data_IF_108229858397
#
_entry.id   IF_108229858397
#
_cell.length_a   1.000
_cell.length_b   1.000
_cell.length_c   1.000
_cell.angle_alpha   90.00
_cell.angle_beta   90.00
_cell.angle_gamma   90.00
#
_symmetry.space_group_name_H-M   'P 1'
#
loop_
_entity.id
_entity.type
_entity.pdbx_description
1 polymer ?
#
# COMPACT_ATOMS: atom_id res chain seq x y z
N UNK A 1 6.34 25.74 -2.14
CA UNK A 1 6.87 24.66 -2.93
C UNK A 1 6.08 24.24 -4.52
N UNK A 2 6.88 23.80 -5.52
CA UNK A 2 6.72 23.76 -6.75
C UNK A 2 6.19 22.12 -6.95
N UNK A 3 4.89 22.41 -7.45
CA UNK A 3 4.29 21.21 -7.82
C UNK A 3 4.62 19.99 -7.99
N UNK A 4 6.02 20.20 -9.18
CA UNK A 4 6.88 18.93 -9.33
C UNK A 4 7.92 17.97 -7.90
N UNK A 5 8.06 19.00 -7.14
CA UNK A 5 8.96 18.82 -5.93
C UNK A 5 7.94 18.47 -4.86
N UNK A 6 6.45 18.32 -4.93
CA UNK A 6 5.52 17.45 -3.78
C UNK A 6 5.24 16.45 -4.56
N UNK A 7 5.16 15.94 -5.96
CA UNK A 7 4.61 14.72 -6.57
C UNK A 7 6.39 14.00 -6.30
N UNK A 8 7.79 14.36 -6.46
CA UNK A 8 8.76 13.98 -6.17
C UNK A 8 8.80 13.08 -4.77
N UNK A 9 8.31 14.00 -3.51
CA UNK A 9 8.91 13.43 -2.64
C UNK A 9 7.38 12.76 -1.67
N UNK A 10 6.44 12.75 -2.60
CA UNK A 10 5.17 12.14 -2.32
C UNK A 10 5.74 10.31 -2.84
N UNK A 11 6.02 9.84 -4.10
CA UNK A 11 6.61 9.64 -4.74
C UNK A 11 8.06 8.72 -3.68
N UNK A 12 8.84 9.23 -3.37
CA UNK A 12 9.79 9.06 -1.95
C UNK A 12 9.44 8.32 -1.23
N UNK A 13 8.17 9.21 -0.65
CA UNK A 13 8.06 8.52 0.62
C UNK A 13 6.85 7.18 0.72
N UNK A 14 6.36 6.99 -0.55
CA UNK A 14 5.38 5.80 -0.86
C UNK A 14 6.51 4.39 -0.79
N UNK A 15 7.75 4.81 -1.89
CA UNK A 15 8.86 3.62 -2.25
C UNK A 15 9.26 3.60 -1.14
N UNK A 16 10.17 4.50 0.06
CA UNK A 16 10.66 4.43 1.29
C UNK A 16 9.73 3.65 2.23
N UNK A 17 8.80 3.50 2.22
CA UNK A 17 7.59 3.07 3.05
C UNK A 17 7.20 1.65 2.71
N UNK A 18 6.71 1.41 1.38
CA UNK A 18 6.80 0.20 0.42
C UNK A 18 7.97 -1.18 1.14
N UNK A 19 9.22 -0.10 0.88
CA UNK A 19 10.77 -0.81 1.29
C UNK A 19 10.38 -1.76 2.75
N UNK A 20 10.29 -0.26 3.58
CA UNK A 20 9.77 -0.86 5.36
C UNK A 20 9.24 -2.15 5.17
N UNK A 21 8.32 -1.77 4.86
CA UNK A 21 6.94 -2.92 5.28
C UNK A 21 7.19 -4.35 4.42
N UNK A 22 7.74 -4.19 3.48
CA UNK A 22 7.64 -5.43 3.00
C UNK A 22 9.06 -6.02 3.66
N UNK A 23 10.55 -5.05 4.26
CA UNK A 23 10.97 -5.93 5.14
C UNK A 23 10.64 -6.07 6.84
N UNK A 24 9.45 -5.59 7.09
CA UNK A 24 9.31 -5.54 8.20
C UNK A 24 8.38 -6.79 8.61
N UNK A 25 8.50 -7.60 9.81
CA UNK A 25 7.72 -8.63 10.21
C UNK A 25 6.36 -7.82 10.35
N UNK A 26 5.91 -6.48 11.14
CA UNK A 26 4.56 -5.53 11.10
C UNK A 26 4.71 -4.66 10.65
N UNK A 27 4.00 -4.51 9.25
CA UNK A 27 4.41 -3.45 8.48
C UNK A 27 3.49 -1.80 9.05
N UNK A 28 2.88 -2.27 9.98
CA UNK A 28 1.81 -1.12 10.73
C UNK A 28 2.92 -0.58 11.60
N UNK A 29 3.91 -1.18 12.37
CA UNK A 29 4.92 -0.63 13.01
C UNK A 29 5.92 0.14 12.38
N UNK A 30 5.80 0.43 11.18
CA UNK A 30 6.81 1.35 10.30
C UNK A 30 6.94 2.40 10.60
N UNK A 31 7.66 3.22 11.34
CA UNK A 31 7.44 4.47 11.88
C UNK A 31 8.09 5.68 10.86
N UNK A 32 6.99 6.93 11.20
CA UNK A 32 7.38 8.06 10.28
C UNK A 32 8.41 8.49 9.97
N UNK A 33 9.54 8.31 10.81
CA UNK A 33 10.77 8.71 11.14
C UNK A 33 11.40 7.48 10.67
N UNK A 34 11.43 6.75 10.90
CA UNK A 34 11.87 5.63 9.54
C UNK A 34 11.61 5.74 7.74
N UNK A 35 10.66 6.32 7.86
CA UNK A 35 9.84 6.42 6.39
C UNK A 35 10.88 7.58 5.71
N UNK A 36 10.88 9.03 6.65
CA UNK A 36 11.05 10.11 6.26
C UNK A 36 12.96 9.91 6.03
N UNK A 37 13.23 9.06 7.20
CA UNK A 37 14.95 9.22 6.64
C UNK A 37 15.82 7.98 5.61
N UNK A 38 14.33 6.77 4.79
CA UNK A 38 14.54 5.91 4.61
C UNK A 38 14.64 7.12 2.70
N UNK A 39 13.56 7.91 2.84
CA UNK A 39 13.57 8.90 1.60
C UNK A 39 14.12 10.09 1.66
N UNK A 40 14.77 10.22 2.73
CA UNK A 40 15.70 11.36 2.23
C UNK A 40 14.92 12.70 3.08
N UNK A 41 13.80 13.06 3.18
CA UNK A 41 13.04 13.81 3.43
C UNK A 41 12.86 14.43 4.39
N UNK A 42 12.35 15.22 5.04
CA UNK A 42 11.80 16.19 6.28
C UNK A 42 10.76 15.32 6.88
N UNK A 43 10.26 15.13 8.48
CA UNK A 43 9.59 14.68 8.83
C UNK A 43 7.90 15.32 8.63
N UNK A 44 7.93 16.28 8.36
CA UNK A 44 6.28 17.05 8.20
C UNK A 44 5.92 16.85 6.56
N UNK A 45 6.65 16.31 5.89
CA UNK A 45 6.49 15.74 4.78
C UNK A 45 5.41 14.86 4.55
N UNK A 46 5.36 13.97 5.47
CA UNK A 46 4.34 12.32 5.66
C UNK A 46 3.19 13.13 5.51
N UNK A 47 3.02 13.88 6.91
CA UNK A 47 1.48 15.12 6.90
C UNK A 47 0.90 15.94 5.97
N UNK A 48 2.12 16.45 4.83
CA UNK A 48 1.30 17.26 4.01
C UNK A 48 1.47 16.75 2.92
N UNK A 49 1.96 15.36 2.39
CA UNK A 49 1.93 15.33 1.23
C UNK A 49 0.47 13.99 1.38
N UNK A 50 0.28 13.65 2.58
CA UNK A 50 -0.81 12.55 2.67
C UNK A 50 -1.30 12.72 4.22
N UNK A 51 -1.66 13.61 5.02
CA UNK A 51 -2.06 13.68 6.11
C UNK A 51 -1.91 12.70 7.53
N UNK A 52 -1.81 12.12 7.13
CA UNK A 52 -1.36 10.93 8.39
C UNK A 52 -0.29 9.52 7.59
N UNK A 53 0.35 9.20 8.93
CA UNK A 53 1.66 8.24 8.40
C UNK A 53 0.53 6.78 7.86
N UNK A 54 -1.04 6.94 9.01
CA UNK A 54 -1.92 6.00 8.76
C UNK A 54 -2.33 5.72 7.21
N UNK A 55 -2.38 7.45 6.59
CA UNK A 55 -2.79 7.69 5.29
C UNK A 55 -1.47 6.96 4.25
N UNK A 56 -0.56 6.81 4.20
CA UNK A 56 0.69 6.77 3.36
C UNK A 56 0.56 5.28 3.33
N UNK A 57 0.50 4.66 4.52
CA UNK A 57 0.67 3.34 4.70
C UNK A 57 -0.78 2.43 4.17
N UNK A 58 -1.84 3.22 4.19
CA UNK A 58 -2.80 2.76 3.12
C UNK A 58 -2.60 2.68 1.87
N UNK A 59 -1.96 3.99 1.48
CA UNK A 59 -1.94 3.74 -0.18
C UNK A 59 -0.93 2.57 -0.64
N UNK A 60 0.48 2.19 0.54
CA UNK A 60 1.15 1.80 0.13
C UNK A 60 0.49 0.29 0.20
N UNK A 61 -0.40 -0.31 1.16
CA UNK A 61 -1.63 -1.37 0.47
C UNK A 61 -2.01 -1.03 -0.60
N UNK A 62 -2.55 -0.42 -1.11
CA UNK A 62 -3.07 -0.36 -2.22
C UNK A 62 -2.71 -0.50 -3.43
N UNK A 63 -1.20 -0.17 -3.69
CA UNK A 63 -0.04 -0.57 -4.66
C UNK A 63 0.07 -1.46 -4.62
N UNK A 64 0.35 -2.31 -3.40
CA UNK A 64 0.80 -4.02 -3.29
C UNK A 64 -0.53 -5.12 -3.24
N UNK A 65 -1.36 -4.47 -3.27
CA UNK A 65 -2.96 -5.32 -3.59
C UNK A 65 -3.06 -5.34 -5.00
N UNK A 66 -2.85 -3.72 -5.51
CA UNK A 66 -3.00 -3.76 -7.06
C UNK A 66 -2.20 -5.08 -7.68
N UNK A 67 -0.94 -4.78 -7.78
CA UNK A 67 -0.24 -6.01 -8.03
C UNK A 67 -0.21 -7.53 -7.90
N UNK A 68 -0.38 -7.64 -6.40
CA UNK A 68 -1.24 -9.27 -5.96
C UNK A 68 -2.28 -9.59 -6.67
N UNK A 69 -3.06 -8.68 -7.28
CA UNK A 69 -4.77 -8.73 -7.74
C UNK A 69 -4.17 -9.02 -9.51
N UNK A 70 -3.41 -8.39 -9.78
CA UNK A 70 -2.93 -8.32 -11.24
C UNK A 70 -2.34 -9.59 -11.36
N UNK A 71 -1.67 -10.31 -10.75
CA UNK A 71 -1.01 -11.40 -10.63
C UNK A 71 -1.93 -13.10 -10.36
N UNK A 72 -2.93 -12.36 -10.03
CA UNK A 72 -4.16 -13.84 -9.19
C UNK A 72 -4.92 -14.02 -10.40
N UNK A 73 -4.88 -15.20 -10.66
CA UNK A 73 -6.23 -15.22 -11.58
C UNK A 73 -7.54 -15.62 -11.01
N UNK A 74 -8.34 -16.25 -10.01
CA UNK A 74 -9.13 -16.15 -9.14
C UNK A 74 -9.60 -14.64 -8.78
N UNK A 75 -9.01 -13.73 -8.80
CA UNK A 75 -9.23 -12.44 -8.96
C UNK A 75 -10.06 -12.06 -10.17
N UNK A 76 -9.65 -12.21 -11.33
CA UNK A 76 -10.05 -12.23 -12.79
C UNK A 76 -11.05 -13.18 -13.07
N UNK A 77 -11.58 -13.88 -12.14
CA UNK A 77 -12.57 -14.94 -12.60
C UNK A 77 -13.79 -14.53 -11.53
N UNK A 78 -13.71 -13.79 -10.38
CA UNK A 78 -14.35 -13.13 -9.57
C UNK A 78 -15.00 -12.08 -10.28
N UNK A 79 -13.88 -11.18 -11.29
CA UNK A 79 -14.46 -10.01 -11.80
C UNK A 79 -15.38 -10.25 -13.29
N UNK A 80 -14.84 -11.46 -13.82
CA UNK A 80 -15.74 -11.88 -14.54
C UNK A 80 -17.27 -12.68 -14.48
N UNK A 81 -17.35 -13.35 -13.22
CA UNK A 81 -18.58 -14.18 -13.08
C UNK A 81 -19.85 -13.29 -12.96
N UNK A 82 -20.71 -14.21 -12.46
CA UNK A 82 -22.33 -13.73 -12.74
C UNK A 82 -22.32 -12.74 -11.59
N UNK A 83 -21.88 -12.58 -10.17
CA UNK A 83 -22.26 -12.22 -9.35
C UNK A 83 -22.57 -11.09 -9.16
N UNK A 84 -23.64 -10.43 -8.22
CA UNK A 84 -24.42 -9.06 -8.32
C UNK A 84 -22.98 -8.19 -8.35
N UNK A 85 -23.12 -6.79 -8.41
CA UNK A 85 -22.21 -6.08 -8.01
C UNK A 85 -21.26 -6.14 -6.69
N UNK A 86 -22.65 -5.88 -5.87
CA UNK A 86 -22.16 -5.91 -4.25
C UNK A 86 -21.59 -7.38 -3.55
N UNK A 87 -21.38 -8.66 -4.57
CA UNK A 87 -21.13 -9.20 -4.14
C UNK A 87 -19.52 -9.70 -4.99
N UNK A 88 -19.70 -9.36 -5.78
CA UNK A 88 -18.45 -8.90 -6.43
C UNK A 88 -17.23 -8.16 -5.25
N UNK A 89 -17.73 -7.37 -5.01
CA UNK A 89 -17.40 -6.02 -3.86
C UNK A 89 -16.71 -6.79 -2.64
N UNK A 90 -17.41 -7.94 -1.99
CA UNK A 90 -17.52 -8.62 -1.31
C UNK A 90 -16.29 -9.73 -1.61
N UNK A 91 -16.62 -10.43 -2.52
CA UNK A 91 -15.25 -11.26 -2.61
C UNK A 91 -14.01 -10.43 -3.37
N UNK A 92 -14.19 -9.73 -3.52
CA UNK A 92 -12.86 -8.55 -4.10
C UNK A 92 -12.10 -8.54 -2.79
N UNK A 93 -12.79 -7.85 -1.96
CA UNK A 93 -12.36 -7.59 -0.63
C UNK A 93 -11.75 -8.61 0.11
N UNK A 94 -12.66 -9.81 0.17
CA UNK A 94 -12.32 -10.80 1.11
C UNK A 94 -10.77 -11.56 0.28
N UNK A 95 -10.92 -11.77 -0.79
CA UNK A 95 -9.57 -11.93 -1.43
C UNK A 95 -8.43 -11.31 -1.41
N UNK A 96 -9.00 -9.80 -1.25
CA UNK A 96 -7.35 -9.08 -0.86
C UNK A 96 -7.12 -9.20 -0.03
N UNK A 97 -7.83 -9.35 1.44
CA UNK A 97 -7.30 -9.42 2.66
C UNK A 97 -6.45 -10.71 2.83
N UNK A 98 -6.93 -11.74 2.11
CA UNK A 98 -6.09 -12.71 2.24
C UNK A 98 -4.79 -12.84 1.46
N UNK A 99 -4.92 -12.17 0.38
CA UNK A 99 -3.22 -11.96 -0.91
C UNK A 99 -2.72 -10.99 0.40
N UNK A 100 -2.99 -10.07 0.94
CA UNK A 100 -2.25 -9.21 1.61
C UNK A 100 -1.83 -10.20 3.25
N UNK A 101 -2.63 -10.95 3.64
CA UNK A 101 -1.70 -11.59 4.69
C UNK A 101 -0.61 -12.22 4.03
N UNK A 102 -0.93 -13.22 2.65
CA UNK A 102 -0.24 -14.35 2.99
C UNK A 102 1.14 -13.55 2.33
N UNK A 103 0.44 -12.03 1.24
CA UNK A 103 2.15 -11.26 1.03
C UNK A 103 3.14 -10.93 2.20
N UNK A 104 2.53 -10.46 3.50
CA UNK A 104 3.61 -9.82 5.09
C UNK A 104 3.78 -11.54 5.29
N UNK A 105 3.26 -12.25 5.22
CA UNK A 105 3.59 -13.83 6.14
C UNK A 105 4.81 -13.99 5.47
N UNK A 106 5.14 -13.99 4.19
CA UNK A 106 6.23 -14.55 3.16
C UNK A 106 7.84 -13.22 3.89
N UNK A 107 7.10 -12.43 4.21
CA UNK A 107 8.61 -11.14 4.56
C UNK A 107 8.59 -11.44 5.69
N UNK A 108 8.55 -12.46 6.66
CA UNK A 108 8.75 -12.61 7.82
C UNK A 108 10.36 -13.57 7.82
#
# INVERSE_FOLDING_TARGET
MEKRNIEATREALLNAAEKLMTECSDPFQVTSRAITKEAGVNLAMINYCFGSREALLFEVFGRLKSEAQLNDPEFSNIIKGELSPKEKLIQIHLRTMKLMLRYFNYSK
#
